data_IF_090620377049
#
_entry.id   IF_090620377049
#
_cell.length_a   1.000
_cell.length_b   1.000
_cell.length_c   1.000
_cell.angle_alpha   90.00
_cell.angle_beta   90.00
_cell.angle_gamma   90.00
#
_symmetry.space_group_name_H-M   'P 1'
#
loop_
_entity.id
_entity.type
_entity.pdbx_description
1 polymer ?
#
# COMPACT_ATOMS: atom_id res chain seq x y z
N UNK A 1 -25.73 4.73 -2.64
CA UNK A 1 -24.53 5.65 -2.15
C UNK A 1 -23.61 5.07 -3.30
N UNK A 2 -22.94 6.06 -3.70
CA UNK A 2 -22.18 5.96 -4.46
C UNK A 2 -20.89 5.45 -3.64
N UNK A 3 -20.00 4.68 -4.64
CA UNK A 3 -19.01 3.80 -4.05
C UNK A 3 -17.54 4.41 -3.98
N UNK A 4 -17.64 4.55 -2.45
CA UNK A 4 -16.39 5.30 -2.29
C UNK A 4 -14.76 5.66 -2.80
N UNK A 5 -14.84 4.08 -2.86
CA UNK A 5 -13.56 3.34 -3.40
C UNK A 5 -14.02 2.01 -4.13
N UNK A 6 -13.25 1.94 -5.14
CA UNK A 6 -13.98 0.69 -6.44
C UNK A 6 -12.52 -0.22 -6.47
N UNK A 7 -12.50 -1.30 -6.64
CA UNK A 7 -12.19 -2.23 -7.20
C UNK A 7 -12.37 -2.44 -8.81
N UNK A 8 -11.66 -3.03 -9.73
CA UNK A 8 -11.90 -2.95 -10.72
C UNK A 8 -10.41 -4.20 -11.53
N UNK A 9 -10.78 -5.40 -12.02
CA UNK A 9 -9.91 -6.13 -12.46
C UNK A 9 -9.75 -5.82 -14.27
N UNK A 10 -9.22 -5.85 -14.82
CA UNK A 10 -8.39 -5.48 -16.06
C UNK A 10 -7.03 -6.80 -16.21
N UNK A 11 -7.32 -7.57 -16.61
CA UNK A 11 -6.85 -8.89 -16.81
C UNK A 11 -5.80 -9.10 -15.97
N UNK A 12 -4.57 -8.93 -16.01
CA UNK A 12 -3.55 -9.02 -14.61
C UNK A 12 -3.21 -7.84 -14.06
N UNK A 13 -3.89 -6.80 -14.61
CA UNK A 13 -4.03 -5.49 -13.38
C UNK A 13 -5.53 -5.45 -12.72
N UNK A 14 -4.83 -4.64 -11.52
CA UNK A 14 -6.20 -4.37 -10.75
C UNK A 14 -6.14 -3.33 -10.51
N UNK A 15 -7.54 -2.16 -10.87
CA UNK A 15 -7.18 -0.71 -10.22
C UNK A 15 -8.10 -0.65 -9.05
N UNK A 16 -7.69 -0.03 -7.71
CA UNK A 16 -8.37 0.86 -7.03
C UNK A 16 -8.33 1.77 -7.06
N UNK A 17 -9.78 2.41 -7.19
CA UNK A 17 -9.81 4.43 -7.12
C UNK A 17 -10.16 4.79 -6.56
N UNK A 18 -10.22 5.44 -5.54
CA UNK A 18 -10.23 6.80 -4.44
C UNK A 18 -11.65 7.56 -5.94
N UNK A 19 -12.42 7.70 -4.47
CA UNK A 19 -14.04 8.39 -5.56
C UNK A 19 -15.00 9.16 -4.81
N UNK A 20 -14.15 10.40 -4.09
CA UNK A 20 -14.27 11.69 -3.22
C UNK A 20 -13.55 12.64 -3.76
N UNK A 21 -13.71 13.06 -5.00
CA UNK A 21 -13.11 13.80 -5.94
C UNK A 21 -13.60 15.48 -5.65
N UNK A 22 -14.61 15.49 -5.12
CA UNK A 22 -15.07 16.59 -4.04
C UNK A 22 -14.60 17.55 -3.04
N UNK A 23 -13.82 16.21 -2.24
CA UNK A 23 -13.23 16.50 -1.40
C UNK A 23 -11.65 16.46 -1.06
N UNK A 24 -11.32 16.00 -2.85
CA UNK A 24 -9.73 15.73 -2.92
C UNK A 24 -9.62 14.47 -2.68
N UNK A 25 -10.44 13.44 -2.54
CA UNK A 25 -9.67 11.99 -2.10
C UNK A 25 -9.64 12.08 -0.86
N UNK A 26 -10.28 13.41 0.13
CA UNK A 26 -10.05 13.39 1.73
C UNK A 26 -10.24 11.77 2.51
N UNK A 27 -9.78 11.58 3.23
CA UNK A 27 -10.46 10.14 3.71
C UNK A 27 -10.79 10.57 5.33
N UNK A 28 -11.85 9.79 5.39
CA UNK A 28 -12.93 9.48 6.65
C UNK A 28 -13.14 8.17 6.94
N UNK A 29 -14.02 8.12 7.35
CA UNK A 29 -13.58 6.35 8.09
C UNK A 29 -14.80 5.34 7.26
N UNK A 30 -16.06 6.61 6.45
CA UNK A 30 -16.24 5.63 5.29
C UNK A 30 -15.52 5.46 4.27
N UNK A 31 -14.31 6.17 3.46
CA UNK A 31 -13.40 5.92 2.84
C UNK A 31 -12.03 4.89 3.53
N UNK A 32 -11.95 4.71 4.64
CA UNK A 32 -10.76 3.76 5.03
C UNK A 32 -11.59 2.50 5.44
N UNK A 33 -12.95 2.61 5.67
CA UNK A 33 -13.95 1.39 5.61
C UNK A 33 -13.94 0.63 3.48
N UNK A 34 -14.18 1.47 3.06
CA UNK A 34 -14.30 1.20 1.53
C UNK A 34 -12.91 1.12 0.59
N UNK A 35 -12.05 1.70 1.10
CA UNK A 35 -10.47 0.98 1.08
C UNK A 35 -9.88 -0.63 1.36
N UNK A 36 -10.83 -0.65 2.61
CA UNK A 36 -9.85 -2.15 3.42
C UNK A 36 -10.87 -3.40 2.53
N UNK A 37 -12.27 -3.05 1.95
CA UNK A 37 -13.16 -3.47 1.22
C UNK A 37 -12.32 -4.06 -0.55
N UNK A 38 -12.14 -2.88 -0.79
CA UNK A 38 -11.52 -2.87 -2.33
C UNK A 38 -9.85 -3.41 -2.39
N UNK A 39 -9.42 -3.38 -0.95
CA UNK A 39 -8.36 -4.37 -0.89
C UNK A 39 -8.12 -5.64 -0.75
N UNK A 40 -9.60 -6.20 0.09
CA UNK A 40 -9.87 -7.45 0.00
C UNK A 40 -10.73 -8.00 -1.21
N UNK A 41 -10.93 -7.55 -1.89
CA UNK A 41 -11.34 -7.75 -3.36
C UNK A 41 -10.00 -7.87 -4.71
N UNK A 42 -9.14 -7.14 -4.51
CA UNK A 42 -7.49 -7.39 -4.71
C UNK A 42 -7.02 -8.42 -4.67
N UNK A 43 -6.84 -8.91 -3.63
CA UNK A 43 -6.42 -9.94 -2.61
C UNK A 43 -6.81 -11.24 -3.29
N UNK A 44 -8.08 -11.11 -3.15
CA UNK A 44 -9.21 -12.32 -3.93
C UNK A 44 -9.26 -12.33 -5.09
N UNK A 45 -8.44 -11.42 -6.03
CA UNK A 45 -8.48 -11.60 -7.24
C UNK A 45 -7.60 -12.11 -7.85
N UNK A 46 -7.69 -12.14 -9.40
CA UNK A 46 -6.13 -13.00 -10.15
C UNK A 46 -5.41 -11.35 -11.07
N UNK A 47 -5.60 -10.56 -10.30
CA UNK A 47 -4.60 -9.69 -10.49
C UNK A 47 -2.91 -9.56 -9.67
N UNK A 48 -2.50 -9.55 -10.87
CA UNK A 48 -0.78 -9.89 -10.56
C UNK A 48 0.43 -8.43 -10.14
N UNK A 49 -0.68 -7.20 -10.54
CA UNK A 49 -0.25 -5.98 -9.73
C UNK A 49 -1.44 -5.31 -9.73
N UNK A 50 -1.23 -4.25 -8.76
CA UNK A 50 -2.43 -3.53 -8.03
C UNK A 50 -2.16 -1.70 -8.59
N UNK A 51 -2.51 -1.09 -9.45
CA UNK A 51 -2.66 0.25 -9.17
C UNK A 51 -3.93 0.67 -8.04
N UNK A 52 -3.04 1.86 -7.76
CA UNK A 52 -4.19 2.80 -6.44
C UNK A 52 -3.92 4.14 -7.13
N UNK A 53 -5.25 4.47 -7.80
CA UNK A 53 -5.26 6.24 -8.33
C UNK A 53 -6.88 6.86 -7.65
N UNK A 54 -6.36 8.41 -7.75
CA UNK A 54 -7.74 9.07 -7.52
C UNK A 54 -8.56 9.80 -8.08
N UNK A 55 -9.90 9.46 -8.17
CA UNK A 55 -10.46 10.68 -9.48
C UNK A 55 -10.26 11.58 -9.20
N UNK A 56 -10.42 12.85 -10.41
CA UNK A 56 -10.58 14.29 -9.99
C UNK A 56 -8.97 14.81 -10.32
N UNK A 57 -8.89 15.98 -9.64
CA UNK A 57 -7.73 16.63 -9.42
C UNK A 57 -6.53 16.26 -8.49
N UNK A 58 -7.15 15.60 -7.26
CA UNK A 58 -6.22 14.73 -6.27
C UNK A 58 -6.22 13.68 -6.19
N UNK A 59 -4.55 13.18 -5.97
CA UNK A 59 -4.50 11.66 -5.73
C UNK A 59 -5.49 11.75 -4.09
N UNK A 60 -4.79 12.50 -3.13
CA UNK A 60 -5.65 12.22 -1.73
C UNK A 60 -4.66 13.43 -1.31
N UNK A 61 -5.63 13.80 -0.44
CA UNK A 61 -5.40 15.24 0.54
C UNK A 61 -5.19 14.93 2.13
N UNK A 62 -4.88 13.63 2.08
CA UNK A 62 -4.64 13.28 3.32
C UNK A 62 -6.08 12.65 4.68
N UNK A 63 -6.18 12.66 5.75
CA UNK A 63 -7.38 12.69 6.38
C UNK A 63 -8.19 14.19 6.51
N UNK A 64 -9.63 13.38 6.48
CA UNK A 64 -10.91 14.90 6.16
C UNK A 64 -10.97 15.17 7.82
N UNK A 65 -10.49 16.39 8.00
CA UNK A 65 -10.38 16.94 8.89
C UNK A 65 -11.50 17.10 9.95
N UNK A 66 -12.90 17.24 8.60
CA UNK A 66 -14.18 16.98 9.26
C UNK A 66 -14.35 16.33 9.92
N UNK A 67 -13.92 15.07 9.77
CA UNK A 67 -13.71 13.69 10.15
C UNK A 67 -13.38 12.74 11.22
N UNK A 68 -12.25 13.85 11.94
CA UNK A 68 -11.88 13.55 12.64
C UNK A 68 -11.37 14.40 14.17
N UNK A 69 -11.55 15.78 13.39
CA UNK A 69 -11.59 17.10 14.77
C UNK A 69 -12.63 17.05 16.05
N UNK A 70 -14.02 16.35 15.69
CA UNK A 70 -14.77 16.23 16.64
C UNK A 70 -14.57 14.86 17.76
N UNK A 71 -13.53 14.02 17.23
CA UNK A 71 -13.31 13.21 17.92
C UNK A 71 -12.50 13.57 19.45
N UNK A 72 -13.10 12.60 20.45
CA UNK A 72 -12.43 12.34 21.80
C UNK A 72 -10.91 11.54 21.67
N UNK A 73 -9.88 11.73 22.99
CA UNK A 73 -8.73 11.37 22.93
C UNK A 73 -8.60 9.55 21.77
N UNK A 74 -9.82 9.01 22.90
CA UNK A 74 -10.04 7.72 22.51
C UNK A 74 -9.83 7.02 21.21
N UNK A 75 -11.46 7.85 21.03
CA UNK A 75 -11.83 7.91 19.58
C UNK A 75 -10.67 8.06 18.86
N UNK A 76 -10.10 9.30 18.45
CA UNK A 76 -9.14 9.61 17.69
C UNK A 76 -7.69 8.53 17.41
N UNK A 77 -7.55 7.90 19.14
CA UNK A 77 -6.13 6.93 18.89
C UNK A 77 -6.84 5.60 18.39
N UNK A 78 -7.98 5.04 18.69
CA UNK A 78 -8.90 3.85 18.30
C UNK A 78 -9.06 3.38 16.92
N UNK A 79 -10.38 4.69 17.05
CA UNK A 79 -11.02 4.45 15.55
C UNK A 79 -10.25 5.37 14.21
N UNK A 80 -9.42 6.37 14.62
CA UNK A 80 -9.05 6.71 13.23
C UNK A 80 -7.61 6.02 13.22
N UNK A 81 -6.56 6.46 13.91
CA UNK A 81 -5.33 6.21 14.03
C UNK A 81 -5.24 4.79 13.59
N UNK A 82 -5.35 3.90 15.00
CA UNK A 82 -5.08 2.41 14.70
C UNK A 82 -5.66 2.19 13.65
N UNK A 83 -7.49 1.91 13.30
CA UNK A 83 -7.83 1.56 12.04
C UNK A 83 -7.05 1.83 10.88
N UNK A 84 -6.80 3.26 10.14
CA UNK A 84 -6.43 3.43 9.06
C UNK A 84 -5.08 2.84 9.00
N UNK A 85 -4.18 3.01 10.06
CA UNK A 85 -3.14 2.21 10.38
C UNK A 85 -3.47 0.77 9.60
N UNK A 86 -3.88 0.06 10.33
CA UNK A 86 -4.46 -1.52 9.92
C UNK A 86 -4.76 -1.31 8.19
N UNK A 87 -5.28 -0.30 7.35
CA UNK A 87 -5.64 -0.11 6.32
C UNK A 87 -4.48 -0.36 5.95
N UNK A 88 -3.80 0.80 6.09
CA UNK A 88 -2.07 0.71 5.37
C UNK A 88 -1.61 0.05 4.94
N UNK A 89 -1.55 -0.85 6.64
CA UNK A 89 -0.74 -2.07 6.68
C UNK A 89 -0.95 -2.92 5.35
N UNK A 90 -2.28 -3.65 5.34
CA UNK A 90 -2.42 -4.17 4.66
C UNK A 90 -2.69 -4.24 3.40
N UNK A 91 -2.51 -2.85 2.41
CA UNK A 91 -1.98 -2.33 1.42
C UNK A 91 -0.45 -2.88 0.96
N UNK A 92 0.18 -2.11 2.20
CA UNK A 92 1.70 -2.34 1.72
C UNK A 92 1.95 -3.96 1.83
N UNK A 93 1.23 -4.58 2.60
CA UNK A 93 1.24 -6.33 2.24
C UNK A 93 0.74 -7.10 1.33
N UNK A 94 0.01 -6.97 0.65
CA UNK A 94 -0.91 -7.08 -0.61
C UNK A 94 0.32 -8.08 -1.13
N UNK A 95 0.03 -9.38 -1.57
CA UNK A 95 1.30 -9.79 -2.34
C UNK A 95 0.88 -9.52 -3.82
N UNK A 96 0.72 -8.81 -4.13
CA UNK A 96 0.41 -8.21 -5.85
C UNK A 96 1.48 -7.25 -5.32
N UNK A 97 2.55 -6.64 -6.38
CA UNK A 97 3.24 -5.48 -6.61
C UNK A 97 1.87 -4.43 -6.88
N UNK A 98 2.56 -2.71 -5.86
CA UNK A 98 1.50 -2.07 -5.72
C UNK A 98 2.35 -0.79 -6.78
N UNK A 99 1.36 -0.09 -7.32
CA UNK A 99 1.65 1.61 -8.08
C UNK A 99 0.55 2.29 -7.72
N UNK A 100 1.02 3.38 -6.89
CA UNK A 100 0.58 5.02 -6.40
C UNK A 100 0.47 5.47 -7.76
N UNK A 101 -0.31 5.85 -8.60
CA UNK A 101 -0.61 6.75 -9.72
C UNK A 101 -1.16 8.59 -9.19
N UNK A 102 -0.17 9.02 -9.26
CA UNK A 102 -0.30 10.43 -8.74
C UNK A 102 -0.43 11.69 -9.86
N UNK A 103 -1.47 11.56 -9.99
CA UNK A 103 -2.68 12.71 -10.70
C UNK A 103 -2.34 13.79 -10.19
N UNK A 104 -2.29 13.90 -9.13
CA UNK A 104 -2.94 15.27 -7.97
C UNK A 104 -1.74 14.78 -6.81
N UNK A 105 -2.20 15.79 -6.10
CA UNK A 105 -1.65 16.27 -4.84
C UNK A 105 -1.95 15.18 -3.89
N UNK A 106 -0.15 14.61 -3.00
CA UNK A 106 -0.41 13.55 -2.54
C UNK A 106 0.08 13.93 -0.93
N UNK A 107 -0.59 14.36 0.11
CA UNK A 107 -0.74 15.64 1.05
C UNK A 107 -1.00 14.70 2.33
N UNK A 108 -0.20 14.38 3.64
CA UNK A 108 -0.31 13.73 4.95
C UNK A 108 -0.53 12.53 4.86
N UNK A 109 -1.82 12.02 5.11
CA UNK A 109 -2.07 10.45 4.80
C UNK A 109 -2.26 10.47 3.26
N UNK A 110 -2.16 11.15 2.88
CA UNK A 110 -2.37 11.23 1.19
C UNK A 110 -0.91 10.36 0.77
N UNK A 111 0.00 11.38 1.24
CA UNK A 111 1.06 10.77 1.59
C UNK A 111 1.88 9.37 1.97
N UNK A 112 1.11 9.08 2.63
CA UNK A 112 1.18 8.01 3.53
C UNK A 112 0.76 6.82 2.95
N UNK A 113 -0.52 6.78 2.89
CA UNK A 113 -1.42 6.01 1.38
C UNK A 113 -0.25 5.16 0.39
N UNK A 114 0.02 7.11 -0.22
CA UNK A 114 1.13 6.61 -1.82
C UNK A 114 2.64 5.87 -1.29
N UNK A 115 3.03 5.96 0.04
CA UNK A 115 4.13 5.48 0.13
C UNK A 115 3.83 3.93 0.74
N UNK A 116 2.63 3.60 0.97
CA UNK A 116 2.40 1.97 1.33
C UNK A 116 2.25 1.15 0.29
N UNK A 117 2.55 1.86 -0.87
CA UNK A 117 2.05 1.15 -2.46
C UNK A 117 4.23 0.77 -2.54
N UNK A 118 4.13 -0.02 -3.21
CA UNK A 118 5.95 -0.42 -3.81
C UNK A 118 6.47 0.60 -4.31
N UNK A 119 5.44 0.71 -5.58
CA UNK A 119 5.83 2.20 -6.63
C UNK A 119 5.31 3.38 -5.96
N UNK A 120 5.84 4.88 -7.15
CA UNK A 120 4.80 5.84 -7.08
C UNK A 120 5.26 6.55 -8.76
N UNK A 121 4.16 6.81 -9.16
CA UNK A 121 4.15 7.53 -10.76
C UNK A 121 3.71 8.84 -10.43
N UNK A 122 4.61 9.89 -10.53
CA UNK A 122 4.05 11.25 -10.30
C UNK A 122 3.93 11.82 -11.47
N UNK A 123 2.64 12.72 -11.59
CA UNK A 123 2.89 13.78 -12.86
C UNK A 123 3.58 14.57 -12.50
N UNK A 124 4.30 15.67 -13.32
CA UNK A 124 4.86 17.15 -13.10
C UNK A 124 4.20 18.21 -12.45
N UNK A 125 3.19 18.36 -12.51
CA UNK A 125 2.29 19.59 -11.72
C UNK A 125 2.33 19.28 -10.19
N UNK A 126 2.38 17.88 -9.70
CA UNK A 126 1.58 17.16 -8.48
C UNK A 126 2.85 17.99 -7.52
N UNK A 127 2.41 18.28 -6.04
CA UNK A 127 3.33 18.16 -4.70
C UNK A 127 2.73 17.30 -4.12
N UNK A 128 3.32 16.84 -3.22
CA UNK A 128 4.05 15.77 -1.86
C UNK A 128 4.63 16.46 -0.91
N UNK A 129 3.85 15.66 0.74
CA UNK A 129 4.65 16.02 2.11
C UNK A 129 4.01 15.65 3.37
N UNK A 130 4.61 16.02 3.77
CA UNK A 130 4.01 15.94 4.93
C UNK A 130 3.54 16.81 6.21
N UNK A 131 2.70 17.52 5.67
CA UNK A 131 2.49 18.87 6.36
C UNK A 131 1.26 18.63 7.90
N UNK A 132 1.54 17.63 8.16
CA UNK A 132 0.36 17.52 9.97
C UNK A 132 0.87 18.20 10.56
N UNK A 133 2.15 18.59 10.57
CA UNK A 133 2.82 19.52 12.41
C UNK A 133 1.84 20.96 12.20
N UNK A 134 1.98 21.86 10.85
CA UNK A 134 1.35 22.61 10.56
C UNK A 134 -0.43 22.38 11.59
N UNK A 135 -0.85 21.96 11.41
CA UNK A 135 -2.30 21.65 12.16
C UNK A 135 -2.21 21.24 13.50
N UNK A 136 -0.57 20.71 14.12
CA UNK A 136 -0.70 20.42 15.32
C UNK A 136 -0.71 19.16 15.77
N UNK A 137 -0.57 18.28 14.57
CA UNK A 137 -1.16 16.56 14.62
C UNK A 137 0.40 15.92 13.86
N UNK A 138 0.44 14.66 14.32
CA UNK A 138 1.84 13.93 13.21
C UNK A 138 1.28 12.69 12.12
N UNK A 139 1.75 12.70 11.63
CA UNK A 139 1.78 11.53 10.33
C UNK A 139 0.91 10.42 11.43
N UNK A 140 0.17 9.82 11.15
CA UNK A 140 -0.97 8.52 11.68
C UNK A 140 -1.00 7.17 11.44
N UNK A 141 -0.71 7.25 9.99
CA UNK A 141 -0.92 5.99 9.29
C UNK A 141 0.42 5.06 8.71
N UNK A 142 1.12 4.91 9.90
CA UNK A 142 3.10 4.61 8.90
C UNK A 142 3.68 5.73 8.21
N UNK A 143 3.22 6.71 7.93
CA UNK A 143 4.04 7.80 7.07
C UNK A 143 5.59 7.80 7.16
N UNK A 144 5.95 8.19 9.10
CA UNK A 144 7.02 8.07 9.52
C UNK A 144 8.40 6.99 9.29
N UNK A 145 7.68 6.12 9.73
CA UNK A 145 8.14 4.74 9.82
C UNK A 145 7.97 4.15 8.83
N UNK A 146 7.50 3.85 8.16
CA UNK A 146 7.58 3.63 6.14
C UNK A 146 8.21 4.49 5.22
N UNK A 147 7.69 5.72 5.63
CA UNK A 147 8.56 6.69 4.90
C UNK A 147 10.68 6.71 5.44
N UNK A 148 10.81 6.11 6.41
CA UNK A 148 12.34 6.20 7.16
C UNK A 148 13.08 5.51 6.53
N UNK A 149 11.97 4.13 6.74
CA UNK A 149 12.50 2.85 5.75
C UNK A 149 12.71 2.86 4.93
N UNK A 150 12.23 3.37 3.50
CA UNK A 150 12.20 3.51 2.22
C UNK A 150 13.16 4.74 1.95
N UNK A 151 13.15 6.34 2.37
CA UNK A 151 13.45 6.90 1.73
C UNK A 151 14.74 7.46 3.06
N UNK A 152 15.15 7.05 3.93
CA UNK A 152 15.73 7.53 4.67
C UNK A 152 15.45 9.09 5.89
N UNK A 153 15.60 8.77 6.88
CA UNK A 153 15.40 9.94 8.28
C UNK A 153 15.25 10.80 7.70
N UNK A 154 16.43 11.62 7.05
CA UNK A 154 17.01 13.14 6.48
C UNK A 154 15.59 13.49 5.52
N UNK A 155 15.33 12.58 4.58
CA UNK A 155 14.23 12.70 3.78
C UNK A 155 12.93 13.61 4.45
N UNK A 156 12.43 12.18 5.47
CA UNK A 156 11.28 12.95 5.99
C UNK A 156 11.79 13.87 7.22
N UNK A 157 12.42 14.27 7.85
CA UNK A 157 12.85 15.01 8.59
C UNK A 157 12.29 16.44 7.74
N UNK A 158 12.99 16.64 7.00
CA UNK A 158 12.87 17.49 5.58
C UNK A 158 11.25 17.91 5.84
N UNK A 159 9.93 16.74 5.23
CA UNK A 159 8.55 16.94 4.98
C UNK A 159 8.16 17.31 6.56
N UNK A 160 8.47 16.02 7.68
CA UNK A 160 7.04 16.38 8.43
C UNK A 160 7.82 17.19 9.75
N UNK A 161 8.91 17.82 10.01
CA UNK A 161 9.84 18.51 10.57
C UNK A 161 9.99 20.21 10.76
N UNK A 162 10.12 19.94 9.01
CA UNK A 162 10.75 21.20 8.58
C UNK A 162 9.13 21.68 7.76
N UNK A 163 8.28 20.89 7.79
CA UNK A 163 7.03 21.27 6.72
C UNK A 163 7.27 21.26 5.08
N UNK A 164 8.29 20.68 4.26
CA UNK A 164 8.87 20.66 3.26
C UNK A 164 7.91 20.02 2.32
N UNK A 165 7.02 20.63 1.24
CA UNK A 165 6.34 19.99 -0.11
C UNK A 165 6.88 20.59 -1.15
N UNK A 166 7.30 19.06 -1.19
CA UNK A 166 8.17 19.00 -2.48
C UNK A 166 7.34 18.85 -4.16
N UNK A 167 7.88 19.23 -4.77
CA UNK A 167 7.64 19.21 -6.31
C UNK A 167 7.79 17.59 -6.73
N UNK A 168 7.21 17.29 -7.95
CA UNK A 168 7.30 15.83 -8.23
C UNK A 168 8.99 15.59 -8.72
N UNK A 169 9.30 16.63 -9.13
CA UNK A 169 11.41 16.30 -9.75
C UNK A 169 12.01 16.26 -8.54
N UNK A 170 11.67 17.06 -7.07
CA UNK A 170 12.45 16.66 -6.28
C UNK A 170 12.52 15.95 -5.65
N UNK A 171 11.00 14.95 -5.60
CA UNK A 171 10.51 13.70 -4.68
C UNK A 171 11.23 12.63 -5.90
N UNK A 172 11.42 12.90 -6.86
CA UNK A 172 12.37 11.78 -7.83
C UNK A 172 13.83 11.60 -7.79
N UNK A 173 14.63 13.09 -7.70
CA UNK A 173 15.71 12.95 -7.12
C UNK A 173 15.94 12.37 -5.63
N UNK A 174 15.02 12.91 -4.81
CA UNK A 174 15.07 11.87 -3.48
C UNK A 174 14.36 10.56 -3.57
N UNK A 175 14.32 10.17 -4.41
CA UNK A 175 13.82 8.32 -4.50
C UNK A 175 12.41 8.22 -3.84
N UNK A 176 11.77 9.30 -3.79
CA UNK A 176 10.55 9.84 -3.12
C UNK A 176 9.28 9.16 -3.93
N UNK A 177 9.07 9.21 -5.67
CA UNK A 177 8.73 8.33 -6.43
C UNK A 177 9.92 7.99 -7.23
N UNK A 178 9.37 6.93 -8.39
CA UNK A 178 10.10 6.27 -9.14
C UNK A 178 10.10 6.77 -10.33
N UNK A 179 9.12 7.27 -10.92
CA UNK A 179 8.69 8.01 -12.23
C UNK A 179 8.08 8.95 -12.10
N UNK A 180 8.73 10.11 -13.05
CA UNK A 180 7.79 11.37 -13.42
C UNK A 180 7.37 11.29 -14.60
N UNK A 181 5.84 11.26 -15.04
CA UNK A 181 4.87 11.46 -16.34
C UNK A 181 4.26 12.79 -16.49
N UNK A 182 4.54 13.19 -17.77
CA UNK A 182 4.25 14.42 -18.23
C UNK A 182 2.08 14.74 -17.69
N UNK A 183 2.00 15.97 -17.21
CA UNK A 183 0.63 16.14 -17.14
C UNK A 183 -0.98 15.30 -17.53
N UNK A 184 -1.37 14.79 -17.00
CA UNK A 184 -2.39 13.47 -17.86
C UNK A 184 -2.06 12.35 -18.46
N UNK A 185 -0.42 12.19 -18.12
CA UNK A 185 -0.23 10.45 -18.61
C UNK A 185 0.24 9.46 -17.87
N UNK A 186 -0.13 10.29 -16.47
CA UNK A 186 0.44 9.00 -14.88
C UNK A 186 -0.18 7.79 -15.36
N UNK A 187 -1.75 7.79 -15.87
CA UNK A 187 -2.12 6.08 -16.17
C UNK A 187 -1.45 5.04 -16.98
N UNK A 188 -1.12 6.17 -18.12
CA UNK A 188 -0.73 5.28 -19.39
C UNK A 188 0.47 4.75 -18.80
N UNK A 189 1.40 5.32 -18.15
CA UNK A 189 2.90 5.15 -17.98
C UNK A 189 2.98 4.28 -16.39
N UNK A 190 1.67 4.41 -15.54
CA UNK A 190 2.14 3.48 -14.60
C UNK A 190 0.95 2.11 -14.94
N UNK A 191 0.45 1.99 -16.18
CA UNK A 191 -0.21 1.09 -16.76
C UNK A 191 1.06 -0.11 -17.29
N UNK A 192 2.00 0.73 -18.30
CA UNK A 192 3.34 0.20 -19.55
C UNK A 192 3.67 -0.43 -18.32
N UNK A 193 3.70 0.01 -17.11
CA UNK A 193 4.82 -0.38 -16.17
C UNK A 193 4.07 -1.59 -15.71
N UNK A 194 3.36 -1.16 -14.87
CA UNK A 194 2.00 -2.40 -14.65
C UNK A 194 2.09 -3.73 -15.24
N UNK A 195 2.13 -3.59 -16.63
CA UNK A 195 2.38 -4.74 -17.62
C UNK A 195 3.33 -5.31 -18.01
N UNK A 196 4.27 -4.71 -17.56
CA UNK A 196 5.95 -5.49 -17.81
C UNK A 196 6.39 -5.81 -16.39
N UNK A 197 5.43 -5.80 -14.79
CA UNK A 197 5.60 -6.17 -13.67
C UNK A 197 5.07 -7.84 -13.89
N UNK A 198 3.77 -7.53 -13.94
CA UNK A 198 2.85 -8.85 -14.73
C UNK A 198 3.01 -10.16 -15.35
N UNK A 199 4.08 -9.58 -16.31
CA UNK A 199 4.87 -10.53 -17.19
C UNK A 199 5.80 -11.66 -16.89
N UNK A 200 6.56 -11.01 -15.43
CA UNK A 200 6.91 -12.06 -14.60
C UNK A 200 6.43 -12.92 -13.69
N UNK A 201 7.08 -13.75 -13.49
CA UNK A 201 6.84 -14.92 -12.34
C UNK A 201 5.85 -14.63 -11.55
N UNK A 202 4.40 -14.97 -11.51
CA UNK A 202 4.10 -14.23 -10.13
C UNK A 202 4.10 -14.65 -9.08
N UNK A 203 4.52 -15.65 -8.46
CA UNK A 203 4.89 -16.41 -7.18
C UNK A 203 6.42 -15.66 -6.89
N UNK A 204 7.27 -15.76 -7.95
CA UNK A 204 9.10 -15.03 -7.82
C UNK A 204 8.94 -13.76 -7.51
N UNK A 205 8.21 -13.42 -7.92
CA UNK A 205 7.97 -11.35 -7.84
C UNK A 205 6.76 -11.14 -6.43
N UNK A 206 5.62 -12.08 -5.77
CA UNK A 206 5.30 -11.72 -4.92
C UNK A 206 6.28 -12.35 -3.39
N UNK A 207 7.16 -13.56 -3.56
CA UNK A 207 7.99 -13.82 -2.91
C UNK A 207 8.96 -12.64 -2.79
N UNK A 208 9.72 -11.91 -3.54
CA UNK A 208 10.57 -11.16 -3.41
C UNK A 208 10.24 -9.96 -3.10
N UNK A 209 9.17 -9.62 -3.39
CA UNK A 209 8.21 -8.31 -2.61
C UNK A 209 8.28 -8.41 -1.07
N UNK A 210 7.98 -9.85 -0.44
CA UNK A 210 7.95 -10.36 0.95
C UNK A 210 9.31 -10.44 2.03
N UNK A 211 10.35 -10.45 0.72
CA UNK A 211 11.33 -10.76 0.76
C UNK A 211 12.52 -9.61 1.67
N UNK A 212 12.15 -8.40 0.79
CA UNK A 212 12.13 -6.78 0.77
C UNK A 212 11.01 -6.04 2.15
N UNK A 213 10.05 -6.83 2.34
CA UNK A 213 9.53 -6.30 3.41
C UNK A 213 10.05 -6.92 5.11
N UNK A 214 11.12 -7.92 4.99
CA UNK A 214 11.13 -8.37 5.69
C UNK A 214 12.74 -7.84 6.39
N UNK A 215 13.47 -7.29 5.17
CA UNK A 215 14.35 -6.53 5.32
C UNK A 215 14.41 -5.36 5.53
N UNK A 216 13.17 -4.64 5.34
CA UNK A 216 12.49 -3.34 5.65
C UNK A 216 12.41 -3.54 7.07
N UNK A 217 12.25 -4.73 7.80
CA UNK A 217 11.81 -4.88 9.41
C UNK A 217 10.43 -4.71 9.42
N UNK A 218 9.65 -5.36 8.35
CA UNK A 218 8.19 -5.89 8.00
C UNK A 218 7.61 -6.91 8.39
N UNK A 219 6.73 -7.24 8.93
CA UNK A 219 6.16 -8.66 8.72
C UNK A 219 7.36 -9.97 8.84
N UNK A 220 8.27 -9.46 10.07
CA UNK A 220 9.65 -10.80 9.75
C UNK A 220 9.12 -11.96 10.23
N UNK A 221 8.03 -11.82 11.33
CA UNK A 221 8.15 -13.55 11.77
C UNK A 221 6.40 -14.03 11.13
N UNK A 222 5.71 -13.43 10.38
CA UNK A 222 4.79 -13.90 9.71
C UNK A 222 5.52 -14.79 8.33
N UNK A 223 5.96 -13.54 7.34
CA UNK A 223 6.78 -13.48 6.40
C UNK A 223 7.53 -15.31 6.23
N UNK A 224 8.19 -15.31 7.52
CA UNK A 224 9.22 -16.58 7.94
C UNK A 224 8.60 -17.84 8.33
N UNK A 225 7.18 -17.95 8.42
CA UNK A 225 6.41 -19.02 8.80
C UNK A 225 5.59 -18.78 7.53
N UNK A 226 5.31 -18.01 7.11
CA UNK A 226 4.97 -18.34 5.51
C UNK A 226 5.67 -18.89 4.55
N UNK A 227 6.72 -18.67 4.10
CA UNK A 227 7.65 -19.25 3.39
C UNK A 227 8.28 -20.58 4.07
N UNK A 228 8.78 -20.88 5.62
CA UNK A 228 8.99 -22.44 5.88
C UNK A 228 7.73 -23.24 5.68
N UNK A 229 6.35 -22.67 6.12
CA UNK A 229 4.90 -23.88 5.67
C UNK A 229 4.48 -23.84 4.61
N UNK A 230 5.00 -23.20 3.27
CA UNK A 230 5.01 -23.58 1.80
C UNK A 230 6.09 -24.28 1.40
N UNK A 231 7.71 -24.02 1.81
CA UNK A 231 8.23 -25.29 1.72
C UNK A 231 7.68 -26.73 2.06
N UNK A 232 7.44 -26.77 3.03
CA UNK A 232 6.87 -27.80 4.16
C UNK A 232 5.48 -28.39 3.27
N UNK A 233 4.94 -27.75 2.12
CA UNK A 233 3.87 -28.30 1.61
C UNK A 233 4.07 -28.74 0.69
N UNK A 234 5.24 -28.66 -0.07
CA UNK A 234 5.83 -29.40 -1.05
C UNK A 234 6.56 -30.80 -0.83
N UNK A 235 6.74 -30.82 0.42
CA UNK A 235 7.38 -32.38 0.88
C UNK A 235 6.72 -33.83 0.57
N UNK A 236 6.99 -34.71 0.65
CA UNK A 236 6.28 -35.97 0.80
C UNK A 236 6.41 -36.23 1.90
N UNK A 237 6.90 -35.66 2.80
CA UNK A 237 6.84 -35.87 4.27
C UNK A 237 5.04 -35.04 5.05
N UNK A 238 4.88 -34.18 4.49
CA UNK A 238 3.34 -33.28 5.21
C UNK A 238 2.73 -34.46 4.10
N UNK A 239 2.49 -34.72 3.03
CA UNK A 239 1.55 -35.85 1.85
C UNK A 239 1.61 -36.88 3.14
N UNK A 240 2.77 -37.44 3.63
CA UNK A 240 2.62 -39.03 4.25
C UNK A 240 1.76 -38.56 5.56
N UNK A 241 2.49 -37.82 6.33
CA UNK A 241 1.55 -37.26 7.82
C UNK A 241 0.21 -37.01 7.87
N UNK A 242 -0.56 -36.69 6.72
CA UNK A 242 -1.80 -35.77 6.59
C UNK A 242 -2.56 -37.47 6.15
N UNK A 243 -1.45 -38.68 5.10
CA UNK A 243 -2.53 -40.25 4.94
C UNK A 243 -2.88 -40.45 6.49
N UNK A 244 -1.58 -40.66 7.01
CA UNK A 244 -1.70 -41.02 8.21
C UNK A 244 -3.04 -40.68 9.33
N UNK A 245 -2.59 -39.69 9.33
CA UNK A 245 -3.85 -38.39 10.07
C UNK A 245 -5.00 -39.25 10.10
N UNK A 246 -5.55 -39.48 8.22
CA UNK A 246 -6.82 -39.90 8.05
C UNK A 246 -6.71 -41.61 8.09
N UNK A 247 -5.85 -41.90 8.30
CA UNK A 247 -6.02 -43.49 8.13
C UNK A 247 -5.71 -43.98 9.34
N UNK A 248 -5.81 -43.07 10.72
CA UNK A 248 -5.67 -42.99 12.32
C UNK A 248 -4.20 -44.36 12.55
N UNK A 249 -3.45 -43.87 11.59
CA UNK A 249 -1.49 -45.06 11.87
C UNK A 249 -0.79 -43.86 12.41
N UNK A 250 0.84 -44.61 12.72
CA UNK A 250 1.58 -43.87 12.91
C UNK A 250 1.99 -43.27 11.45
N UNK A 251 2.45 -41.78 10.99
CA UNK A 251 3.20 -41.75 9.85
C UNK A 251 4.18 -42.49 10.05
N UNK A 252 5.42 -41.97 8.62
CA UNK A 252 6.65 -42.76 8.46
C UNK A 252 7.02 -41.54 7.44
N UNK A 253 8.07 -40.98 8.02
CA UNK A 253 8.90 -40.14 7.48
C UNK A 253 9.95 -40.42 6.83
N UNK A 254 10.47 -39.29 5.67
CA UNK A 254 11.37 -39.74 4.25
C UNK A 254 12.19 -38.86 4.35
N UNK A 255 12.22 -38.08 4.66
CA UNK A 255 13.00 -35.94 4.37
C UNK A 255 12.88 -36.26 2.87
N UNK A 256 11.69 -36.01 2.13
CA UNK A 256 11.35 -36.03 0.60
C UNK A 256 10.32 -35.37 0.38
#
# INVERSE_FOLDING_TARGET
>A
MADLVTFAADGAIGIITLRRAEKFNALDLPMLRALDVALGEAEASAARVVLLSGEGKGFCAGGDIDGWSGMDAAGFAHDWVRYGHRVFDRLARLRQPTIAVLSGHALGGGLELAVACDFRVAETQIKLGFPETSLGVVPGWSGTQRAVRRFGAQVVRRMALGGEILSASDALALGIVDRVAETGQGATVSRGWAEKIAARGPLATETAKLMIAVAEGEETAAATEALASGFIALTGDLKAGVAAFHEKRKPEFSRT
#
